data_IF_836605177707
#
_entry.id   IF_836605177707
#
_cell.length_a   1.000
_cell.length_b   1.000
_cell.length_c   1.000
_cell.angle_alpha   90.00
_cell.angle_beta   90.00
_cell.angle_gamma   90.00
#
_symmetry.space_group_name_H-M   'P 1'
#
loop_
_entity.id
_entity.type
_entity.pdbx_description
1 polymer ?
#
# COMPACT_ATOMS: atom_id res chain seq x y z
N UNK A 1 -17.54 -35.83 6.05
CA UNK A 1 -16.66 -34.74 6.91
C UNK A 1 -15.91 -34.91 6.76
N UNK A 2 -14.47 -35.37 7.48
CA UNK A 2 -13.26 -36.21 7.50
C UNK A 2 -12.67 -35.58 5.81
N UNK A 3 -12.76 -35.66 4.96
CA UNK A 3 -11.88 -36.04 3.54
C UNK A 3 -11.77 -33.86 3.57
N UNK A 4 -12.89 -33.40 4.16
CA UNK A 4 -12.94 -31.70 3.90
C UNK A 4 -11.90 -31.01 4.96
N UNK A 5 -11.89 -31.53 5.75
CA UNK A 5 -11.15 -31.49 7.37
C UNK A 5 -9.98 -31.52 7.08
N UNK A 6 -9.62 -32.58 6.43
CA UNK A 6 -7.89 -32.55 6.15
C UNK A 6 -7.61 -31.92 5.21
N UNK A 7 -8.13 -31.56 4.24
CA UNK A 7 -8.14 -30.30 2.89
C UNK A 7 -7.30 -28.90 3.41
N UNK A 8 -8.76 -28.89 4.41
CA UNK A 8 -8.53 -27.37 5.53
C UNK A 8 -7.56 -27.31 6.00
N UNK A 9 -7.07 -28.25 7.00
CA UNK A 9 -5.46 -28.46 7.43
C UNK A 9 -5.04 -28.54 6.68
N UNK A 10 -4.11 -29.06 5.61
CA UNK A 10 -3.35 -29.14 4.52
C UNK A 10 -3.34 -27.41 3.91
N UNK A 11 -4.44 -27.08 3.48
CA UNK A 11 -4.38 -25.89 2.84
C UNK A 11 -4.05 -24.58 3.83
N UNK A 12 -4.39 -24.73 5.49
CA UNK A 12 -3.90 -23.72 6.33
C UNK A 12 -2.27 -23.94 6.09
N UNK A 13 -1.79 -24.91 6.33
CA UNK A 13 -0.42 -25.54 6.74
C UNK A 13 0.19 -24.72 5.94
N UNK A 14 0.01 -24.83 3.99
CA UNK A 14 0.59 -24.54 2.69
C UNK A 14 0.17 -22.66 3.02
N UNK A 15 -1.10 -21.91 3.17
CA UNK A 15 -0.51 -20.87 3.26
C UNK A 15 0.64 -19.87 4.57
N UNK A 16 0.28 -20.92 5.81
CA UNK A 16 1.45 -20.30 6.80
C UNK A 16 2.80 -20.45 6.58
N UNK A 17 2.78 -21.21 5.40
CA UNK A 17 4.27 -21.64 4.96
C UNK A 17 4.86 -20.30 3.80
N UNK A 18 3.36 -20.52 2.58
CA UNK A 18 3.88 -19.08 1.61
C UNK A 18 3.58 -17.56 2.66
N UNK A 19 3.06 -17.45 3.87
CA UNK A 19 2.94 -16.51 4.27
C UNK A 19 4.43 -16.17 5.08
N UNK A 20 4.71 -17.24 5.07
CA UNK A 20 6.57 -17.25 6.07
C UNK A 20 7.55 -16.87 4.99
N UNK A 21 7.09 -17.30 3.45
CA UNK A 21 7.94 -17.13 2.79
C UNK A 21 7.97 -15.41 2.40
N UNK A 22 6.34 -15.16 1.45
CA UNK A 22 6.25 -13.29 1.92
C UNK A 22 6.82 -12.74 2.77
N UNK A 23 7.35 -12.92 4.01
CA UNK A 23 7.55 -12.19 4.56
C UNK A 23 8.92 -12.04 4.81
N UNK A 24 9.55 -13.57 4.55
CA UNK A 24 11.11 -13.00 4.26
C UNK A 24 11.67 -12.44 3.27
N UNK A 25 10.71 -12.88 2.08
CA UNK A 25 11.59 -12.10 0.71
C UNK A 25 10.69 -10.04 0.63
N UNK A 26 9.74 -9.86 1.40
CA UNK A 26 9.41 -8.47 1.15
C UNK A 26 10.30 -7.97 2.63
N UNK A 27 10.55 -8.70 3.45
CA UNK A 27 11.04 -7.85 4.32
C UNK A 27 12.59 -7.59 3.71
N UNK A 28 13.48 -8.23 2.80
CA UNK A 28 14.15 -8.30 1.80
C UNK A 28 14.50 -7.13 1.46
N UNK A 29 13.36 -7.17 0.61
CA UNK A 29 13.18 -6.13 -0.72
C UNK A 29 13.21 -4.77 -0.68
N UNK A 30 12.04 -4.50 0.98
CA UNK A 30 11.48 -3.16 1.75
C UNK A 30 11.46 -2.97 2.71
N UNK A 31 12.83 -3.66 3.53
CA UNK A 31 12.58 -3.47 4.64
C UNK A 31 12.16 -2.09 5.66
N UNK A 32 12.57 -0.95 5.15
CA UNK A 32 11.69 0.45 5.27
C UNK A 32 10.49 0.83 5.05
N UNK A 33 10.15 -0.07 3.81
CA UNK A 33 8.55 0.20 3.90
C UNK A 33 7.65 -0.92 4.66
N UNK A 34 8.25 -1.81 5.53
CA UNK A 34 7.58 -2.58 6.32
C UNK A 34 7.78 -2.11 7.58
N UNK A 35 8.72 -1.35 7.68
CA UNK A 35 8.95 -0.45 9.13
C UNK A 35 7.79 0.39 9.49
N UNK A 36 7.47 1.14 8.15
CA UNK A 36 6.14 1.90 8.84
C UNK A 36 5.40 1.70 9.33
N UNK A 37 4.73 2.60 10.35
CA UNK A 37 3.24 2.37 10.83
C UNK A 37 2.06 1.71 10.17
N UNK A 38 1.36 1.01 10.61
CA UNK A 38 0.70 0.14 9.86
C UNK A 38 0.52 -0.41 8.53
N UNK A 39 1.80 -0.64 8.25
CA UNK A 39 2.42 -1.21 6.84
C UNK A 39 2.68 -3.01 7.02
N UNK A 40 1.97 -3.96 6.87
CA UNK A 40 2.49 -5.08 6.67
C UNK A 40 3.13 -5.45 5.61
N UNK A 41 3.16 -7.19 5.55
CA UNK A 41 3.83 -7.77 4.81
C UNK A 41 3.60 -7.93 3.64
N UNK A 42 1.53 -7.96 3.34
CA UNK A 42 0.75 -8.12 2.38
C UNK A 42 0.34 -7.02 1.53
N UNK A 43 0.63 -5.71 2.79
CA UNK A 43 0.56 -4.51 2.18
C UNK A 43 1.67 -3.54 1.41
N UNK A 44 2.64 -4.02 2.21
CA UNK A 44 3.83 -3.81 0.89
C UNK A 44 4.51 -4.66 0.00
N UNK A 45 4.16 -5.74 0.00
CA UNK A 45 4.55 -6.71 -1.16
C UNK A 45 3.25 -6.65 -2.49
N UNK A 46 1.60 -6.00 -1.85
CA UNK A 46 1.34 -5.75 -3.61
C UNK A 46 1.39 -4.26 -3.51
N UNK A 47 1.87 -2.98 -2.58
CA UNK A 47 2.64 -1.94 -3.36
C UNK A 47 3.69 -2.02 -4.33
N UNK A 48 4.74 -3.08 -3.47
CA UNK A 48 5.82 -3.30 -4.57
C UNK A 48 5.15 -4.05 -5.98
N UNK A 49 4.57 -4.67 -5.61
CA UNK A 49 4.05 -5.18 -6.92
C UNK A 49 3.20 -4.42 -7.79
N UNK A 50 2.44 -3.24 -7.61
CA UNK A 50 2.04 -2.33 -8.42
C UNK A 50 3.32 -1.27 -8.55
N UNK A 51 4.13 -1.25 -8.15
CA UNK A 51 5.22 -0.21 -8.60
C UNK A 51 5.86 -0.94 -9.26
N UNK A 52 6.16 -2.33 -9.47
CA UNK A 52 6.92 -3.30 -10.68
C UNK A 52 8.35 -2.93 -10.03
N UNK A 53 9.29 -4.02 -11.14
CA UNK A 53 10.83 -3.58 -10.58
C UNK A 53 11.75 -2.74 -11.57
N UNK A 54 10.81 -1.86 -12.04
CA UNK A 54 11.68 -0.38 -13.05
C UNK A 54 11.03 0.69 -12.11
N UNK A 55 11.76 1.20 -11.04
CA UNK A 55 10.95 2.18 -10.58
C UNK A 55 11.50 3.62 -11.06
N UNK A 56 12.05 3.87 -11.48
CA UNK A 56 12.38 4.81 -13.08
C UNK A 56 10.72 5.01 -14.15
N UNK A 57 10.22 4.13 -14.26
CA UNK A 57 8.81 4.02 -14.64
C UNK A 57 7.74 5.23 -13.79
N UNK A 58 8.23 5.04 -12.58
CA UNK A 58 7.10 6.16 -11.64
C UNK A 58 8.07 7.04 -11.81
N UNK A 59 7.87 8.07 -12.66
CA UNK A 59 8.52 9.78 -12.99
C UNK A 59 7.90 10.27 -11.50
N UNK A 60 6.71 9.95 -10.85
CA UNK A 60 6.41 11.09 -9.82
C UNK A 60 5.40 10.47 -8.70
N UNK A 61 5.44 10.84 -7.66
CA UNK A 61 4.33 10.85 -6.55
C UNK A 61 2.91 10.86 -7.47
N UNK A 62 3.27 11.75 -7.75
CA UNK A 62 1.58 11.93 -8.77
C UNK A 62 1.43 10.50 -9.77
N UNK A 63 1.99 10.15 -9.84
CA UNK A 63 1.30 9.05 -10.98
C UNK A 63 1.68 7.72 -10.42
N UNK A 64 2.37 7.86 -8.74
CA UNK A 64 1.99 6.67 -8.26
C UNK A 64 0.33 6.99 -7.58
N UNK A 65 0.23 7.67 -7.05
CA UNK A 65 -0.99 7.93 -6.42
C UNK A 65 -1.88 7.92 -7.40
N UNK A 66 -2.02 8.09 -9.10
CA UNK A 66 -3.11 7.51 -10.18
C UNK A 66 -2.86 6.25 -10.31
N UNK A 67 -1.52 5.73 -10.14
CA UNK A 67 -1.48 4.52 -10.64
C UNK A 67 -2.54 3.67 -9.46
N UNK A 68 -2.83 3.58 -8.02
CA UNK A 68 -2.76 3.40 -6.64
C UNK A 68 -4.75 3.96 -6.64
N UNK A 69 -4.73 4.46 -7.56
CA UNK A 69 -6.15 5.09 -7.95
C UNK A 69 -6.58 6.09 -6.39
N UNK A 70 -5.98 6.31 -6.29
CA UNK A 70 -6.09 7.29 -4.79
C UNK A 70 -5.43 8.89 -5.06
N UNK A 71 -5.04 9.34 -6.29
CA UNK A 71 -5.15 10.73 -6.97
C UNK A 71 -6.47 11.12 -6.65
N UNK A 72 -7.06 12.58 -6.25
CA UNK A 72 -7.69 13.22 -6.31
C UNK A 72 -8.05 13.21 -7.99
N UNK A 73 -9.65 13.34 -7.80
CA UNK A 73 -10.32 13.63 -9.58
C UNK A 73 -10.90 15.26 -8.82
N UNK A 74 -10.84 16.48 -9.15
CA UNK A 74 -11.36 17.38 -9.13
C UNK A 74 -12.87 17.43 -9.98
N UNK A 75 -14.02 17.89 -9.00
CA UNK A 75 -15.71 17.15 -9.03
C UNK A 75 -15.33 18.49 -8.94
N UNK A 76 -15.19 19.79 -9.42
CA UNK A 76 -16.08 21.10 -9.52
C UNK A 76 -15.45 21.70 -10.96
N UNK A 77 -16.52 22.19 -11.52
CA UNK A 77 -16.63 23.67 -12.64
C UNK A 77 -16.76 24.85 -11.70
N UNK A 78 -16.58 25.25 -10.24
CA UNK A 78 -17.49 26.44 -9.69
C UNK A 78 -16.58 26.07 -8.14
N UNK A 79 -17.23 26.78 -7.49
CA UNK A 79 -17.22 27.68 -6.27
C UNK A 79 -17.00 26.71 -4.61
N UNK A 80 -17.26 25.04 -5.77
CA UNK A 80 -17.23 24.16 -4.35
C UNK A 80 -16.06 23.44 -4.86
N UNK A 81 -14.62 22.92 -3.46
CA UNK A 81 -13.69 22.23 -3.43
C UNK A 81 -14.09 20.47 -3.37
N UNK A 82 -14.68 19.82 -4.31
CA UNK A 82 -15.05 18.46 -4.35
C UNK A 82 -14.25 17.83 -4.77
N UNK A 83 -14.04 16.28 -4.56
CA UNK A 83 -13.28 15.53 -5.57
C UNK A 83 -13.98 14.21 -5.50
N UNK A 84 -14.01 13.55 -6.72
CA UNK A 84 -14.36 12.35 -7.19
C UNK A 84 -13.35 11.04 -6.84
N UNK A 85 -13.83 9.65 -6.88
CA UNK A 85 -13.19 8.26 -6.81
C UNK A 85 -12.58 7.83 -8.14
N UNK A 86 -11.20 8.33 -7.80
CA UNK A 86 -10.66 7.65 -9.38
C UNK A 86 -11.03 6.13 -9.72
N UNK A 87 -11.46 5.62 -10.79
CA UNK A 87 -11.91 4.50 -10.82
C UNK A 87 -11.17 3.48 -11.76
N UNK A 88 -10.07 4.12 -12.11
CA UNK A 88 -9.13 3.52 -13.35
C UNK A 88 -7.43 2.98 -12.43
N UNK A 89 -7.83 2.43 -11.13
CA UNK A 89 -6.02 2.43 -10.93
C UNK A 89 -6.06 0.90 -10.19
N UNK A 90 -4.53 0.46 -9.59
CA UNK A 90 -4.59 -0.88 -8.91
C UNK A 90 -5.97 -0.89 -7.69
N UNK A 91 -6.79 -1.45 -7.60
CA UNK A 91 -7.91 -1.87 -6.58
C UNK A 91 -7.14 -2.39 -5.32
N UNK A 92 -6.32 -3.18 -5.47
CA UNK A 92 -5.79 -3.83 -4.50
C UNK A 92 -4.91 -2.85 -3.47
N UNK A 93 -3.97 -2.08 -4.33
CA UNK A 93 -2.94 -0.96 -3.87
C UNK A 93 -4.11 0.21 -2.98
N UNK A 94 -4.91 0.11 -3.47
CA UNK A 94 -6.02 1.23 -3.39
C UNK A 94 -6.74 0.41 -1.92
N UNK A 95 -7.13 -1.00 -1.72
CA UNK A 95 -6.94 -1.80 -0.72
C UNK A 95 -6.21 -1.25 0.50
N UNK A 96 -4.56 -1.51 -0.07
CA UNK A 96 -3.60 -2.07 1.15
C UNK A 96 -3.58 -0.64 1.48
N UNK A 97 -3.81 0.94 0.80
CA UNK A 97 -3.73 2.15 1.45
C UNK A 97 -4.84 2.59 2.38
N UNK A 98 -6.15 1.50 2.21
CA UNK A 98 -7.09 1.98 2.78
C UNK A 98 -6.79 1.18 4.21
N UNK A 99 -6.11 -0.19 4.09
CA UNK A 99 -6.06 -0.82 4.97
C UNK A 99 -5.07 -0.34 5.99
N UNK A 100 -4.01 0.18 5.58
CA UNK A 100 -2.89 1.43 6.37
C UNK A 100 -3.49 2.21 6.94
N UNK A 101 -4.35 2.89 6.26
CA UNK A 101 -5.10 4.22 6.80
C UNK A 101 -5.71 3.89 7.86
N UNK A 102 -6.41 2.73 8.04
CA UNK A 102 -7.72 2.35 9.30
C UNK A 102 -6.01 1.66 10.44
N UNK A 103 -5.24 0.60 10.00
CA UNK A 103 -4.51 0.66 11.47
C UNK A 103 -3.99 1.97 11.46
N UNK A 104 -3.17 3.02 10.81
CA UNK A 104 -2.62 4.26 11.67
C UNK A 104 -3.88 5.06 12.20
N UNK A 105 -4.98 4.75 11.74
CA UNK A 105 -6.47 5.70 12.37
C UNK A 105 -5.94 5.21 14.04
N UNK A 106 -6.14 3.49 14.44
CA UNK A 106 -6.34 3.13 15.34
C UNK A 106 -5.07 3.61 16.35
N UNK A 107 -4.07 3.02 15.82
CA UNK A 107 -2.07 3.38 17.13
C UNK A 107 -1.79 4.14 16.63
N UNK A 108 -1.67 5.06 15.50
CA UNK A 108 -0.91 6.10 14.88
C UNK A 108 -1.02 7.62 15.35
N UNK A 109 -0.61 8.14 16.52
CA UNK A 109 -0.44 8.94 17.52
C UNK A 109 -0.86 10.19 16.37
N UNK A 110 0.80 10.82 15.37
CA UNK A 110 0.60 11.91 14.18
C UNK A 110 -0.89 11.75 13.23
N UNK A 111 -0.99 10.62 13.05
CA UNK A 111 -2.26 9.79 12.20
C UNK A 111 -3.68 10.57 13.23
N UNK A 112 -3.68 10.70 14.62
CA UNK A 112 -5.17 11.03 15.37
C UNK A 112 -4.84 12.25 15.38
N UNK A 113 -3.92 12.46 15.46
CA UNK A 113 -3.92 13.82 15.80
C UNK A 113 -4.84 14.87 13.90
N UNK A 114 -4.31 14.18 13.20
CA UNK A 114 -4.27 14.84 11.86
C UNK A 114 -5.88 14.80 12.31
N UNK A 115 -6.42 13.28 11.94
CA UNK A 115 -8.26 13.35 12.24
C UNK A 115 -8.84 14.42 13.05
N UNK A 116 -8.31 14.10 14.11
CA UNK A 116 -8.95 15.07 15.00
C UNK A 116 -8.96 16.55 14.91
N UNK A 117 -8.06 17.03 14.18
CA UNK A 117 -7.80 18.96 13.59
C UNK A 117 -8.60 18.49 12.01
N UNK A 118 -8.76 18.10 11.15
CA UNK A 118 -9.62 17.55 10.01
C UNK A 118 -11.22 17.92 10.52
N UNK A 119 -11.25 16.68 11.63
CA UNK A 119 -12.51 16.37 12.02
C UNK A 119 -13.08 18.10 12.42
N UNK A 120 -12.27 18.52 13.18
CA UNK A 120 -12.54 20.39 13.45
C UNK A 120 -12.79 20.99 12.76
N UNK A 121 -12.26 21.13 11.52
CA UNK A 121 -12.50 21.83 10.53
C UNK A 121 -13.26 21.36 9.68
N UNK A 122 -14.56 20.31 9.88
CA UNK A 122 -15.86 20.41 9.31
C UNK A 122 -15.94 18.86 8.09
N UNK A 123 -14.61 18.81 7.69
CA UNK A 123 -14.26 17.31 6.91
C UNK A 123 -14.61 15.77 7.54
N UNK A 124 -15.81 15.24 6.80
CA UNK A 124 -16.35 13.99 6.86
C UNK A 124 -15.23 12.80 6.66
N UNK A 125 -15.34 11.94 7.37
CA UNK A 125 -14.38 10.72 7.43
C UNK A 125 -14.02 10.10 6.50
N UNK A 126 -14.90 10.36 5.71
CA UNK A 126 -14.39 9.64 4.03
C UNK A 126 -13.80 10.77 2.90
N UNK A 127 -13.93 12.29 3.49
CA UNK A 127 -12.90 12.97 2.91
C UNK A 127 -11.16 13.31 3.74
N UNK A 128 -11.33 12.74 5.10
CA UNK A 128 -10.52 12.47 5.91
C UNK A 128 -9.41 11.56 5.34
N UNK A 129 -10.12 10.15 5.02
CA UNK A 129 -9.67 9.29 4.45
C UNK A 129 -8.90 9.28 3.02
N UNK A 130 -9.45 10.14 2.20
CA UNK A 130 -8.75 9.92 0.83
C UNK A 130 -7.75 11.01 1.17
N UNK A 131 -7.87 11.96 1.96
CA UNK A 131 -6.43 12.89 2.30
C UNK A 131 -5.12 11.83 2.83
N UNK A 132 -5.72 10.60 3.96
CA UNK A 132 -4.87 10.04 4.68
C UNK A 132 -4.03 9.28 3.42
N UNK A 133 -4.75 8.40 2.41
CA UNK A 133 -4.21 7.36 1.73
C UNK A 133 -3.55 8.44 0.65
N UNK A 134 -3.68 9.68 0.52
CA UNK A 134 -2.95 10.11 -0.72
C UNK A 134 -1.79 10.79 0.04
N UNK A 135 -1.85 11.02 1.24
CA UNK A 135 -0.47 10.98 2.22
C UNK A 135 0.42 10.10 2.64
N UNK A 136 0.06 8.44 2.43
CA UNK A 136 0.53 7.64 2.49
C UNK A 136 1.09 7.04 1.35
N UNK A 137 0.38 6.97 0.27
CA UNK A 137 1.18 6.96 -1.18
C UNK A 137 2.15 7.90 -1.47
N UNK A 138 2.40 8.94 -0.83
CA UNK A 138 3.39 9.78 -0.52
C UNK A 138 4.61 9.18 -0.42
N UNK A 139 4.04 8.97 1.35
CA UNK A 139 5.44 8.61 1.88
C UNK A 139 6.06 6.89 1.24
N UNK A 140 4.84 6.28 1.00
CA UNK A 140 5.37 5.25 0.51
C UNK A 140 6.18 5.25 -0.95
N UNK A 141 5.93 5.99 -1.92
CA UNK A 141 6.31 6.15 -3.18
C UNK A 141 7.88 6.62 -3.07
N UNK A 142 7.92 7.43 -1.83
CA UNK A 142 9.57 7.81 -1.70
C UNK A 142 10.53 6.68 -1.08
N UNK A 143 10.23 5.50 -0.84
CA UNK A 143 10.55 4.47 0.05
C UNK A 143 10.64 3.62 -1.19
N UNK A 144 9.97 3.64 -2.37
CA UNK A 144 10.09 2.41 -3.66
C UNK A 144 11.00 2.74 -4.47
N UNK A 145 10.84 4.59 -4.37
CA UNK A 145 11.56 5.34 -5.42
C UNK A 145 12.90 5.54 -5.15
N UNK A 146 13.61 5.42 -3.78
CA UNK A 146 14.77 5.02 -3.72
C UNK A 146 15.12 3.96 -3.01
N UNK A 147 15.10 2.83 -3.41
CA UNK A 147 15.51 1.09 -3.47
C UNK A 147 17.09 0.97 -2.83
N UNK A 148 17.13 0.36 -1.83
CA UNK A 148 18.30 0.38 -1.32
C UNK A 148 19.52 -0.07 -2.32
N UNK A 149 20.82 0.56 -2.42
CA UNK A 149 21.84 0.50 -3.54
C UNK A 149 22.32 -1.58 -3.52
N UNK A 150 21.95 -2.35 -3.36
CA UNK A 150 21.79 -3.58 -3.36
C UNK A 150 20.99 -5.09 -3.65
N UNK A 151 20.37 -4.14 -4.75
CA UNK A 151 19.37 -5.45 -5.34
C UNK A 151 20.29 -6.16 -6.47
N UNK A 152 21.58 -6.30 -6.63
CA UNK A 152 22.51 -7.20 -7.19
C UNK A 152 22.39 -8.62 -6.49
N UNK A 153 21.97 -8.74 -5.12
CA UNK A 153 22.38 -9.95 -4.52
C UNK A 153 20.90 -10.76 -4.69
N UNK A 154 19.85 -10.37 -5.29
CA UNK A 154 18.39 -11.76 -5.28
C UNK A 154 19.16 -12.48 -5.96
N UNK A 155 19.11 -13.56 -5.73
CA UNK A 155 19.58 -15.32 -6.28
C UNK A 155 18.42 -15.63 -6.97
N UNK A 156 18.49 -15.39 -8.60
CA UNK A 156 17.50 -15.83 -9.26
C UNK A 156 17.46 -15.03 -10.28
N UNK A 157 17.83 -15.35 -11.38
CA UNK A 157 17.67 -15.22 -12.66
C UNK A 157 19.08 -15.03 -13.46
N UNK A 158 19.87 -16.15 -13.43
CA UNK A 158 20.58 -17.01 -14.35
C UNK A 158 20.21 -17.62 -15.25
N UNK A 159 19.33 -17.14 -16.20
CA UNK A 159 19.61 -18.12 -18.22
C UNK A 159 18.71 -19.52 -17.72
N UNK A 160 17.93 -19.50 -18.96
CA UNK A 160 17.84 -20.52 -19.82
C UNK A 160 17.59 -19.60 -21.36
N UNK A 161 18.72 -19.96 -22.23
CA UNK A 161 18.30 -19.76 -23.85
C UNK A 161 17.49 -20.67 -23.68
#
# INVERSE_FOLDING_TARGET
>A
MRSLARRWLALQAEIDDLDSHLAALVTAAAPDLVALPGVGVDTAGQLLVTAGDNPHRLHSEAAFARLCGVAPIPASSGRTDRHHLHRGGDRDANRALWRITLVRMRCHQPTKDYVTRRTAEGKTKTEIMRCLKRYIARETFHLLASPPLDQASLPGATATD
#
